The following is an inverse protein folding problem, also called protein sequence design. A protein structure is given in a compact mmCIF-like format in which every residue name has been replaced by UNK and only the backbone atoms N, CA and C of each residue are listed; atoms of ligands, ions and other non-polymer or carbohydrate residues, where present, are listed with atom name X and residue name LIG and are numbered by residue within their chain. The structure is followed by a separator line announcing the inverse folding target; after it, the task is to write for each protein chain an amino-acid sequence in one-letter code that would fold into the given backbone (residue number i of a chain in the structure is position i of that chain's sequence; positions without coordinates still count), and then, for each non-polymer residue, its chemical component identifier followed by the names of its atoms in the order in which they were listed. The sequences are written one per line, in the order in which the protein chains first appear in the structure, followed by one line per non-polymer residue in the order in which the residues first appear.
data_IF_474742727155
#
_entry.id   IF_474742727155
#
_cell.length_a   1.000
_cell.length_b   1.000
_cell.length_c   1.000
_cell.angle_alpha   90.00
_cell.angle_beta   90.00
_cell.angle_gamma   90.00
#
_symmetry.space_group_name_H-M   'P 1'
#
loop_
_entity.id
_entity.type
_entity.pdbx_description
1 polymer ?
#
# COMPACT_ATOMS: atom_id res chain seq x y z
N UNK A 1 27.85 6.90 21.39
CA UNK A 1 27.18 7.68 20.75
C UNK A 1 26.29 7.96 19.54
N UNK A 2 25.07 7.69 19.51
CA UNK A 2 24.06 7.31 18.25
C UNK A 2 24.23 8.77 17.44
N UNK A 3 24.48 8.65 16.44
CA UNK A 3 24.57 9.88 15.92
C UNK A 3 23.28 9.66 14.94
N UNK A 4 22.25 10.85 15.98
CA UNK A 4 20.90 11.04 15.17
C UNK A 4 20.66 11.80 13.75
N UNK A 5 20.84 10.85 13.04
CA UNK A 5 20.60 11.14 11.80
C UNK A 5 19.88 11.88 11.39
N UNK A 6 20.03 13.33 11.18
CA UNK A 6 19.58 14.69 10.81
C UNK A 6 18.38 14.54 9.18
N UNK A 7 18.15 13.42 9.07
CA UNK A 7 17.33 13.03 7.94
C UNK A 7 15.92 13.42 8.26
N UNK A 8 15.36 14.29 7.65
CA UNK A 8 14.20 15.21 7.28
C UNK A 8 13.61 13.66 7.10
N UNK A 9 12.17 13.87 8.02
CA UNK A 9 11.15 12.41 7.93
C UNK A 9 10.41 12.47 6.59
N UNK A 10 10.38 11.42 6.52
CA UNK A 10 9.88 10.66 5.12
C UNK A 10 8.66 11.20 4.91
N UNK A 11 8.12 11.79 3.78
CA UNK A 11 6.73 12.55 3.61
C UNK A 11 6.35 11.44 2.36
N UNK A 12 5.16 10.77 2.76
CA UNK A 12 4.54 9.84 1.35
C UNK A 12 3.21 10.34 0.89
N UNK A 13 2.78 10.83 0.01
CA UNK A 13 1.56 10.99 -0.61
C UNK A 13 0.68 10.07 -0.85
N UNK A 14 -0.70 10.25 0.66
CA UNK A 14 -1.49 8.66 0.69
C UNK A 14 -2.40 8.57 -0.67
N UNK A 15 -2.95 7.41 -0.89
CA UNK A 15 -3.50 7.06 -2.18
C UNK A 15 -5.36 7.04 -1.41
N UNK A 16 -6.13 8.62 -2.21
CA UNK A 16 -7.27 8.36 -1.76
C UNK A 16 -7.91 8.43 -3.18
N UNK A 17 -8.70 7.37 -3.28
CA UNK A 17 -9.98 7.42 -4.24
C UNK A 17 -10.89 8.27 -4.53
N UNK A 18 -10.72 8.82 -5.75
CA UNK A 18 -11.86 10.07 -6.33
C UNK A 18 -11.09 11.53 -6.18
N UNK A 19 -9.30 11.29 -5.59
CA UNK A 19 -9.33 12.62 -4.84
C UNK A 19 -7.49 12.81 -5.96
N UNK A 20 -7.00 11.58 -5.35
CA UNK A 20 -5.18 11.61 -5.87
C UNK A 20 -4.97 11.22 -7.03
N UNK A 21 -5.80 11.42 -8.12
CA UNK A 21 -5.71 11.32 -9.51
C UNK A 21 -4.33 11.72 -9.84
N UNK A 22 -3.76 11.41 -11.15
CA UNK A 22 -2.55 11.98 -11.85
C UNK A 22 -2.55 13.55 -11.91
N UNK A 23 -3.47 13.96 -12.15
CA UNK A 23 -3.21 15.63 -12.12
C UNK A 23 -3.26 16.39 -10.75
N UNK A 24 -3.79 15.68 -9.42
CA UNK A 24 -3.51 16.00 -8.58
C UNK A 24 -2.08 15.39 -7.59
N UNK A 25 -1.58 14.67 -8.45
CA UNK A 25 -0.24 14.19 -8.07
C UNK A 25 0.85 14.94 -8.68
N UNK A 26 0.64 15.04 -9.89
CA UNK A 26 1.52 16.42 -10.70
C UNK A 26 1.56 17.92 -9.68
N UNK A 27 0.48 18.17 -9.60
CA UNK A 27 0.34 19.97 -9.21
C UNK A 27 1.31 19.07 -7.56
N UNK A 28 0.78 18.52 -6.58
CA UNK A 28 1.28 18.27 -5.21
C UNK A 28 2.64 17.89 -5.34
N UNK A 29 3.07 17.32 -6.16
CA UNK A 29 4.83 16.98 -6.14
C UNK A 29 5.64 17.98 -7.19
N UNK A 30 4.91 18.80 -7.64
CA UNK A 30 5.27 20.02 -7.89
C UNK A 30 5.66 21.42 -7.42
N UNK A 31 5.45 21.32 -5.84
CA UNK A 31 5.74 22.07 -5.11
C UNK A 31 6.60 21.68 -3.82
N UNK A 32 6.84 20.13 -4.44
CA UNK A 32 8.19 19.39 -3.63
C UNK A 32 7.93 18.56 -1.99
N UNK A 33 8.70 17.75 -1.66
CA UNK A 33 8.53 17.55 0.19
C UNK A 33 8.04 16.29 -0.12
N UNK A 34 7.55 15.65 -1.41
CA UNK A 34 7.08 13.97 -0.82
C UNK A 34 8.27 13.32 -2.04
N UNK A 35 8.55 11.92 -1.02
CA UNK A 35 9.24 11.25 -1.34
C UNK A 35 8.73 10.27 -2.54
N UNK A 36 7.37 9.85 -2.31
CA UNK A 36 6.99 9.36 -3.28
C UNK A 36 5.57 9.42 -3.16
N UNK A 37 4.55 9.25 -4.09
CA UNK A 37 3.10 8.77 -4.52
C UNK A 37 2.61 7.66 -4.35
N UNK A 38 1.29 7.41 -4.16
CA UNK A 38 0.67 6.09 -3.99
C UNK A 38 -0.37 6.44 -4.88
N UNK A 39 -1.06 5.66 -6.13
CA UNK A 39 -2.09 5.94 -6.51
C UNK A 39 -3.34 5.60 -6.07
N UNK A 40 -4.46 6.03 -6.51
CA UNK A 40 -5.83 5.57 -6.34
C UNK A 40 -5.23 3.68 -6.77
N UNK A 41 -6.34 3.08 -6.02
CA UNK A 41 -6.48 1.60 -5.84
C UNK A 41 -6.82 0.98 -7.12
N UNK A 42 -6.34 0.06 -7.78
CA UNK A 42 -6.72 -0.80 -8.96
C UNK A 42 -7.90 -2.04 -8.14
N UNK A 43 -8.68 -2.02 -8.55
CA UNK A 43 -9.48 -3.40 -7.75
C UNK A 43 -9.16 -4.84 -8.67
N UNK A 44 -8.63 -5.63 -8.29
CA UNK A 44 -8.54 -6.82 -7.93
C UNK A 44 -9.45 -7.87 -7.76
N UNK A 45 -10.73 -8.30 -9.10
CA UNK A 45 -11.41 -9.24 -8.66
C UNK A 45 -11.63 -10.91 -8.78
N UNK A 46 -11.54 -10.80 -10.03
CA UNK A 46 -11.62 -11.84 -10.81
C UNK A 46 -10.74 -12.43 -11.96
N UNK A 47 -10.37 -11.17 -12.51
CA UNK A 47 -9.44 -11.46 -14.02
C UNK A 47 -8.04 -10.46 -13.43
N UNK A 48 -7.30 -11.31 -14.50
CA UNK A 48 -5.73 -10.35 -14.49
C UNK A 48 -6.24 -9.23 -15.78
N UNK A 49 -5.65 -7.78 -15.17
CA UNK A 49 -6.55 -6.73 -15.91
C UNK A 49 -5.34 -6.11 -17.26
N UNK A 50 -6.33 -5.68 -18.21
CA UNK A 50 -4.93 -5.23 -19.44
C UNK A 50 -4.55 -4.47 -18.49
N UNK A 51 -3.13 -3.72 -19.39
CA UNK A 51 -1.99 -3.06 -19.58
C UNK A 51 -2.82 -1.41 -19.42
N UNK A 52 -4.08 -1.52 -20.26
CA UNK A 52 -4.36 0.22 -20.33
C UNK A 52 -5.51 0.43 -19.21
N UNK A 53 -5.97 -0.15 -18.20
CA UNK A 53 -6.74 -0.14 -16.79
C UNK A 53 -5.26 0.64 -16.16
N UNK A 54 -4.45 -0.14 -16.06
CA UNK A 54 -3.06 0.57 -15.39
C UNK A 54 -2.47 1.63 -15.76
N UNK A 55 -2.79 1.77 -16.77
CA UNK A 55 -1.97 3.18 -17.66
C UNK A 55 -2.86 4.54 -17.56
N UNK A 56 -4.66 3.84 -17.57
CA UNK A 56 -5.40 5.12 -16.96
C UNK A 56 -5.47 5.63 -15.12
N UNK A 57 -5.37 4.71 -14.51
CA UNK A 57 -4.84 5.21 -13.42
C UNK A 57 -3.45 5.94 -12.65
N UNK A 58 -2.75 5.28 -13.45
CA UNK A 58 -1.20 5.71 -13.58
C UNK A 58 -0.40 5.57 -14.58
N UNK A 59 -0.93 7.01 -15.39
CA UNK A 59 -0.59 7.74 -16.80
C UNK A 59 1.38 7.57 -16.63
N UNK A 60 2.02 8.08 -15.33
CA UNK A 60 3.42 8.06 -15.37
C UNK A 60 4.11 6.83 -15.59
N UNK A 61 3.17 5.40 -15.97
CA UNK A 61 4.17 4.09 -16.24
C UNK A 61 4.41 4.65 -17.48
N UNK A 62 4.09 5.28 -18.42
CA UNK A 62 4.58 5.75 -19.44
C UNK A 62 6.18 6.77 -19.42
N UNK A 63 6.58 7.04 -18.02
CA UNK A 63 7.35 7.77 -17.76
C UNK A 63 7.93 7.32 -16.55
N UNK A 64 8.16 6.03 -16.62
CA UNK A 64 9.36 5.82 -15.91
C UNK A 64 9.00 5.46 -14.31
N UNK A 65 7.76 5.56 -14.37
CA UNK A 65 6.53 5.64 -13.23
C UNK A 65 6.51 6.34 -12.40
N UNK A 66 7.04 7.66 -13.14
CA UNK A 66 7.18 9.34 -12.48
C UNK A 66 6.27 9.95 -12.32
N UNK A 67 6.33 11.27 -11.74
CA UNK A 67 5.49 12.28 -11.95
C UNK A 67 6.47 13.29 -12.78
N UNK A 68 5.72 14.57 -13.83
CA UNK A 68 6.52 15.45 -14.25
C UNK A 68 7.90 16.06 -13.42
N UNK A 69 7.59 15.89 -12.21
CA UNK A 69 8.62 16.37 -11.05
C UNK A 69 9.61 15.36 -10.42
N UNK A 70 9.89 14.04 -11.64
CA UNK A 70 10.82 12.92 -10.77
C UNK A 70 10.21 12.31 -9.71
N UNK A 71 9.39 12.60 -9.48
CA UNK A 71 8.15 11.88 -7.95
C UNK A 71 8.25 10.43 -8.07
N UNK A 72 8.79 9.32 -7.86
CA UNK A 72 7.75 8.06 -8.18
C UNK A 72 6.53 7.76 -7.17
N UNK A 73 5.84 7.15 -8.27
CA UNK A 73 4.35 6.59 -8.13
C UNK A 73 4.35 5.20 -8.12
N UNK A 74 3.70 4.50 -6.90
CA UNK A 74 3.78 3.65 -6.62
C UNK A 74 2.22 2.90 -6.78
N UNK A 75 1.80 2.18 -7.71
CA UNK A 75 0.53 1.52 -8.34
C UNK A 75 -0.08 0.80 -7.16
N UNK A 76 -1.38 1.03 -6.50
CA UNK A 76 -1.54 0.53 -4.97
C UNK A 76 -2.73 -0.45 -6.22
N UNK A 77 -2.65 -1.93 -5.23
CA UNK A 77 -3.73 -3.03 -5.75
C UNK A 77 -4.53 -3.12 -4.75
N UNK A 78 -5.74 -3.56 -5.03
CA UNK A 78 -6.97 -4.03 -3.87
C UNK A 78 -7.58 -5.09 -4.30
N UNK A 79 -7.62 -6.61 -3.60
CA UNK A 79 -8.22 -7.69 -4.00
C UNK A 79 -7.71 -9.06 -2.74
N UNK A 80 -8.11 -9.70 -3.00
CA UNK A 80 -8.06 -11.05 -1.82
C UNK A 80 -7.63 -12.31 -2.25
N UNK A 81 -7.47 -12.42 -3.79
CA UNK A 81 -6.81 -13.22 -4.03
C UNK A 81 -5.47 -13.66 -4.49
N UNK A 82 -4.71 -14.28 -3.94
CA UNK A 82 -3.26 -14.20 -3.83
C UNK A 82 -2.59 -14.42 -5.19
N UNK A 83 -3.21 -15.33 -5.85
CA UNK A 83 -2.88 -15.26 -7.07
C UNK A 83 -3.10 -14.59 -8.56
N UNK A 84 -4.20 -13.73 -8.24
CA UNK A 84 -4.64 -12.66 -9.45
C UNK A 84 -3.69 -11.23 -8.67
N UNK A 85 -3.71 -11.45 -7.35
CA UNK A 85 -3.23 -10.00 -7.02
C UNK A 85 -1.75 -10.20 -7.59
N UNK A 86 -0.85 -11.16 -7.64
CA UNK A 86 0.61 -11.29 -8.00
C UNK A 86 0.85 -11.51 -9.40
N UNK A 87 -0.54 -11.73 -10.47
CA UNK A 87 -0.64 -11.61 -11.86
C UNK A 87 -0.65 -10.36 -12.29
N UNK A 88 -1.42 -9.67 -11.15
CA UNK A 88 -1.67 -7.96 -12.08
C UNK A 88 -0.39 -7.26 -11.39
N UNK A 89 0.33 -7.68 -10.29
CA UNK A 89 1.36 -6.65 -9.83
C UNK A 89 3.11 -7.02 -11.32
N UNK A 90 2.31 -8.67 -11.41
CA UNK A 90 3.53 -8.73 -12.56
C UNK A 90 3.37 -8.29 -13.72
N UNK A 91 2.51 -7.77 -14.07
CA UNK A 91 2.05 -6.87 -15.11
C UNK A 91 2.73 -5.47 -15.00
N UNK A 92 1.74 -4.89 -13.60
CA UNK A 92 2.78 -3.28 -12.80
C UNK A 92 3.78 -3.55 -13.00
N UNK A 93 4.90 -4.13 -12.96
CA UNK A 93 6.11 -4.21 -13.10
C UNK A 93 6.51 -4.39 -13.94
N UNK A 94 5.73 -4.98 -15.28
CA UNK A 94 6.75 -4.88 -16.36
C UNK A 94 6.22 -3.82 -17.06
N UNK A 95 5.39 -3.42 -16.85
CA UNK A 95 5.01 -1.46 -17.12
C UNK A 95 6.02 -0.28 -16.76
N UNK A 96 6.89 -1.06 -15.97
CA UNK A 96 7.91 0.33 -15.34
C UNK A 96 7.43 0.51 -14.19
N UNK A 97 6.73 0.49 -12.98
CA UNK A 97 6.40 0.71 -11.97
C UNK A 97 7.73 0.83 -11.10
N UNK A 98 7.94 1.74 -10.41
CA UNK A 98 8.83 1.44 -8.74
C UNK A 98 8.39 1.03 -7.79
N UNK A 99 7.19 1.16 -7.85
CA UNK A 99 6.76 0.24 -6.70
C UNK A 99 5.20 -0.21 -6.82
N UNK A 100 4.74 -1.05 -5.98
CA UNK A 100 3.79 -1.73 -5.63
C UNK A 100 2.94 -1.41 -4.27
N UNK A 101 1.75 -1.15 -4.11
CA UNK A 101 1.88 -1.14 -2.94
C UNK A 101 0.09 -2.12 -2.46
N UNK A 102 0.01 -2.37 -1.43
CA UNK A 102 -1.32 -3.85 -0.88
C UNK A 102 -2.45 -2.63 0.17
N UNK A 103 -2.90 -2.95 -0.55
CA UNK A 103 -4.03 -2.07 0.08
C UNK A 103 -5.24 -2.94 1.03
N UNK A 104 -4.92 -3.16 2.25
CA UNK A 104 -5.77 -3.88 3.63
C UNK A 104 -6.85 -2.90 4.33
N UNK A 105 -6.60 -1.48 3.60
CA UNK A 105 -7.10 -0.38 4.76
C UNK A 105 -8.42 0.16 4.43
N UNK A 106 -8.60 0.01 3.14
CA UNK A 106 -10.25 0.73 2.40
C UNK A 106 -11.08 -0.14 3.26
N UNK A 107 -12.48 0.46 3.64
CA UNK A 107 -13.85 -0.08 3.34
C UNK A 107 -14.24 -0.51 2.94
N UNK A 108 -13.97 -0.95 1.65
CA UNK A 108 -14.77 -1.22 0.26
C UNK A 108 -15.88 -1.88 0.74
N UNK A 109 -17.20 -1.61 0.21
CA UNK A 109 -17.89 -2.73 0.42
C UNK A 109 -17.27 -4.19 -0.36
N UNK A 110 -17.81 -5.26 0.31
CA UNK A 110 -17.86 -6.90 -0.31
C UNK A 110 -18.52 -6.66 -1.95
N UNK A 111 -18.34 -6.53 -2.95
CA UNK A 111 -19.15 -6.59 -3.98
C UNK A 111 -18.98 -8.02 -4.63
N UNK A 112 -19.91 -8.76 -5.15
CA UNK A 112 -19.68 -10.26 -5.64
C UNK A 112 -18.69 -10.74 -4.65
N UNK A 113 -18.65 -11.49 -3.66
CA UNK A 113 -17.74 -12.24 -2.74
C UNK A 113 -16.53 -12.35 -2.61
N UNK A 114 -15.78 -11.08 -3.35
CA UNK A 114 -14.34 -10.72 -3.28
C UNK A 114 -14.23 -9.86 -1.98
N UNK A 115 -13.42 -10.57 -1.19
CA UNK A 115 -13.38 -10.09 -0.22
C UNK A 115 -11.80 -9.15 -0.48
N UNK A 116 -11.98 -7.92 0.33
CA UNK A 116 -10.65 -7.16 -0.36
C UNK A 116 -10.69 -5.63 1.01
N UNK A 117 -9.95 -5.13 0.91
CA UNK A 117 -9.52 -4.18 2.22
C UNK A 117 -9.49 -4.20 2.99
N UNK A 118 -10.06 -4.10 4.20
CA UNK A 118 -9.82 -3.89 5.64
C UNK A 118 -10.79 -5.19 5.93
N UNK A 119 -11.87 -5.84 5.30
CA UNK A 119 -11.88 -7.01 5.76
C UNK A 119 -10.92 -8.31 6.09
N UNK A 120 -9.79 -8.22 5.25
CA UNK A 120 -8.31 -8.84 5.52
C UNK A 120 -8.02 -8.63 6.51
N UNK A 121 -8.07 -7.53 7.12
CA UNK A 121 -7.51 -7.73 8.57
C UNK A 121 -8.31 -8.13 9.87
N UNK A 122 -9.53 -9.04 9.77
CA UNK A 122 -10.09 -9.75 10.30
C UNK A 122 -8.95 -11.59 9.90
N UNK A 123 -8.42 -11.68 8.73
CA UNK A 123 -7.78 -12.85 8.57
C UNK A 123 -6.07 -12.63 7.90
N UNK A 124 -5.24 -12.38 8.91
CA UNK A 124 -3.81 -12.20 9.06
C UNK A 124 -2.77 -12.86 8.47
N UNK A 125 -3.12 -14.04 8.03
CA UNK A 125 -2.75 -15.48 7.43
C UNK A 125 -2.49 -14.93 5.77
N UNK A 126 -4.16 -14.35 5.79
CA UNK A 126 -4.66 -13.82 4.54
C UNK A 126 -3.76 -12.86 4.15
N UNK A 127 -3.39 -12.03 4.69
CA UNK A 127 -2.57 -10.44 4.13
C UNK A 127 -1.00 -11.04 4.04
N UNK A 128 -0.34 -12.64 4.86
CA UNK A 128 0.84 -12.74 4.82
C UNK A 128 0.76 -13.39 3.05
N UNK A 129 0.27 -14.50 3.13
CA UNK A 129 -0.76 -14.94 1.74
C UNK A 129 -0.47 -13.97 0.25
N UNK A 130 -0.97 -13.11 0.04
CA UNK A 130 -1.00 -12.06 -0.81
C UNK A 130 0.15 -11.35 -0.94
N UNK A 131 0.85 -10.71 0.20
CA UNK A 131 1.82 -10.19 0.15
C UNK A 131 3.34 -11.01 -0.29
N UNK A 132 3.09 -12.22 0.15
CA UNK A 132 4.07 -13.08 -0.56
C UNK A 132 4.03 -13.33 -1.23
N UNK A 133 2.58 -13.69 -2.16
CA UNK A 133 2.81 -14.02 -3.44
C UNK A 133 3.04 -12.66 -4.93
N UNK A 134 2.75 -11.97 -4.46
CA UNK A 134 3.25 -10.41 -5.05
C UNK A 134 4.81 -10.36 -5.05
N UNK A 135 5.03 -10.74 -3.62
CA UNK A 135 6.26 -10.34 -3.23
C UNK A 135 7.42 -11.59 -4.38
N UNK A 136 7.47 -12.73 -4.39
CA UNK A 136 7.72 -13.65 -5.03
C UNK A 136 7.02 -13.26 -6.67
N UNK A 137 6.51 -12.79 -7.05
CA UNK A 137 6.14 -12.48 -8.31
C UNK A 137 6.68 -11.71 -9.54
N UNK A 138 7.07 -10.24 -8.23
CA UNK A 138 7.38 -9.23 -8.71
C UNK A 138 9.21 -9.25 -8.62
N UNK A 139 10.00 -8.49 -9.53
CA UNK A 139 11.43 -8.31 -9.46
C UNK A 139 12.17 -7.66 -8.44
N UNK A 140 12.63 -7.68 -7.88
CA UNK A 140 13.87 -7.84 -6.59
C UNK A 140 13.88 -6.13 -6.13
N UNK A 141 14.24 -5.51 -7.44
CA UNK A 141 14.33 -4.10 -7.61
C UNK A 141 12.68 -3.50 -7.64
N UNK A 142 11.62 -3.98 -7.98
CA UNK A 142 10.42 -3.48 -7.61
C UNK A 142 9.94 -3.01 -6.21
N UNK A 143 9.64 -2.06 -5.24
CA UNK A 143 9.46 -2.53 -4.19
C UNK A 143 7.84 -2.65 -4.23
N UNK A 144 7.76 -3.52 -2.94
CA UNK A 144 6.22 -4.19 -2.42
C UNK A 144 5.95 -3.52 -1.21
N UNK A 145 4.93 -2.60 -1.30
CA UNK A 145 4.27 -1.90 0.07
C UNK A 145 2.94 -2.70 0.58
N UNK A 146 2.80 -2.32 1.87
CA UNK A 146 1.28 -2.60 2.32
C UNK A 146 1.11 -1.41 3.23
N UNK A 147 0.01 -1.08 2.77
CA UNK A 147 -1.25 0.16 4.07
C UNK A 147 -1.94 -0.94 4.48
N UNK A 148 -1.54 -1.21 5.67
CA UNK A 148 -2.89 -1.03 6.79
C UNK A 148 -3.60 -0.43 7.98
N UNK A 149 -4.71 -0.78 8.74
CA UNK A 149 -5.06 -0.18 9.72
C UNK A 149 -4.67 -1.08 10.76
N UNK A 150 -4.77 -0.76 12.39
CA UNK A 150 -4.37 -1.04 13.60
C UNK A 150 -5.54 -2.21 13.61
N UNK A 151 -6.97 -2.75 12.79
CA UNK A 151 -7.10 -3.58 12.61
C UNK A 151 -9.36 -3.40 12.25
N UNK A 152 -9.86 -4.38 12.27
CA UNK A 152 -11.25 -4.22 12.02
C UNK A 152 -12.57 -3.49 13.07
N UNK A 153 -12.84 -4.37 14.08
CA UNK A 153 -13.66 -3.94 14.72
C UNK A 153 -12.97 -3.65 16.00
N UNK A 154 -11.56 -4.04 16.50
CA UNK A 154 -10.73 -3.31 17.75
C UNK A 154 -9.53 -3.71 17.11
N UNK A 155 -8.31 -3.05 17.72
CA UNK A 155 -6.81 -3.81 17.13
C UNK A 155 -6.46 -4.68 18.22
N UNK A 156 -6.68 -5.62 18.73
CA UNK A 156 -6.33 -6.56 19.15
C UNK A 156 -5.63 -7.75 18.10
N UNK A 157 -6.13 -7.36 17.03
CA UNK A 157 -4.99 -8.41 15.72
C UNK A 157 -3.76 -7.08 15.39
N UNK A 158 -3.45 -6.39 15.58
CA UNK A 158 -3.07 -5.33 15.04
C UNK A 158 -1.19 -5.89 15.33
N UNK A 159 -0.32 -6.33 16.32
CA UNK A 159 0.38 -7.23 16.34
C UNK A 159 0.41 -8.44 15.42
N UNK A 160 -0.42 -8.77 14.98
CA UNK A 160 -0.57 -10.25 13.99
C UNK A 160 -0.48 -9.23 12.58
N UNK A 161 -1.43 -8.87 12.48
CA UNK A 161 -1.54 -7.81 11.12
C UNK A 161 -0.45 -7.75 10.79
N UNK A 162 0.66 -6.85 11.37
CA UNK A 162 1.93 -6.09 11.17
C UNK A 162 2.79 -7.61 10.60
N UNK A 163 3.10 -8.68 11.63
CA UNK A 163 4.02 -9.79 11.78
C UNK A 163 3.84 -10.24 10.88
N UNK A 164 2.66 -10.79 10.15
CA UNK A 164 2.21 -11.50 8.62
C UNK A 164 2.72 -10.16 7.34
N UNK A 165 2.01 -9.56 7.45
CA UNK A 165 2.69 -8.22 6.58
C UNK A 165 3.97 -8.57 6.40
N UNK A 166 4.58 -7.97 7.49
CA UNK A 166 6.18 -7.94 7.34
C UNK A 166 6.92 -9.51 7.24
N UNK A 167 6.36 -10.55 7.89
CA UNK A 167 7.48 -12.17 7.42
C UNK A 167 7.03 -12.48 6.08
N UNK A 168 6.06 -11.88 5.19
CA UNK A 168 5.86 -12.08 3.71
C UNK A 168 7.46 -11.53 2.92
N UNK A 169 8.09 -10.56 3.42
CA UNK A 169 8.74 -9.88 2.91
C UNK A 169 8.93 -8.70 2.01
N UNK A 170 7.41 -8.02 2.45
CA UNK A 170 7.21 -6.50 1.81
C UNK A 170 8.70 -5.63 2.54
N UNK A 171 8.28 -4.85 1.84
CA UNK A 171 9.60 -3.75 2.24
C UNK A 171 9.50 -2.63 2.87
N UNK A 172 8.01 -2.62 3.05
CA UNK A 172 7.70 -0.98 3.88
C UNK A 172 6.21 -1.46 4.08
N UNK A 173 5.71 -1.25 5.90
CA UNK A 173 4.52 -1.08 5.95
C UNK A 173 3.77 0.34 6.69
N UNK A 174 2.86 0.51 5.60
CA UNK A 174 2.20 2.14 6.13
C UNK A 174 1.23 1.93 7.36
N UNK A 175 0.69 2.53 8.36
CA UNK A 175 -0.23 1.84 9.28
C UNK A 175 -1.38 3.28 9.59
N UNK A 176 -2.54 3.13 8.87
CA UNK A 176 -3.39 4.10 9.67
C UNK A 176 -3.79 3.80 10.75
N UNK A 177 -3.51 4.77 12.18
CA UNK A 177 -3.27 4.65 12.99
C UNK A 177 -5.10 4.89 13.72
N UNK A 178 -5.88 3.63 13.45
CA UNK A 178 -7.57 3.94 13.58
C UNK A 178 -7.73 2.56 12.87
N UNK A 179 -8.76 1.87 13.66
CA UNK A 179 -9.57 0.64 13.55
C UNK A 179 -10.30 1.30 12.11
N UNK A 180 -11.04 0.23 11.48
CA UNK A 180 -11.81 0.26 10.45
C UNK A 180 -13.06 0.97 11.21
N UNK A 181 -13.52 0.38 11.96
CA UNK A 181 -15.26 1.14 12.78
C UNK A 181 -14.47 2.60 12.68
N UNK A 182 -13.56 2.98 13.11
CA UNK A 182 -13.28 4.36 13.96
C UNK A 182 -13.21 5.39 12.40
N UNK A 183 -13.08 4.78 11.62
CA UNK A 183 -13.53 5.31 10.10
C UNK A 183 -12.08 6.80 10.45
N UNK A 184 -13.03 7.69 10.26
CA UNK A 184 -11.75 9.10 10.24
C UNK A 184 -12.29 9.81 12.06
N UNK A 185 -12.52 9.10 12.45
CA UNK A 185 -13.27 10.08 13.47
C UNK A 185 -11.75 10.11 14.81
N UNK A 186 -11.35 10.97 15.10
CA UNK A 186 -10.69 11.35 16.26
C UNK A 186 -10.60 10.76 17.46
N UNK A 187 -9.43 10.43 18.26
CA UNK A 187 -8.27 10.28 17.49
C UNK A 187 -7.44 9.59 16.77
N UNK A 188 -6.54 9.87 16.10
CA UNK A 188 -5.69 8.55 15.45
C UNK A 188 -4.92 8.50 16.78
N UNK A 189 -4.44 6.68 16.93
CA UNK A 189 -3.83 6.38 18.27
C UNK A 189 -2.87 6.07 17.68
N UNK A 190 -2.00 6.76 17.05
CA UNK A 190 -0.34 6.73 17.17
C UNK A 190 0.70 6.07 18.12
N UNK A 191 0.59 5.53 19.39
CA UNK A 191 1.30 5.23 20.10
C UNK A 191 1.20 3.36 20.15
N UNK A 192 -0.14 2.88 19.69
CA UNK A 192 -0.32 1.98 19.30
C UNK A 192 0.95 1.14 18.47
N UNK A 193 1.41 2.11 17.44
CA UNK A 193 2.79 1.97 16.72
C UNK A 193 4.31 1.03 17.05
N UNK A 194 4.41 1.89 18.33
CA UNK A 194 5.22 1.66 19.32
C UNK A 194 5.55 -0.16 19.71
N UNK A 195 4.35 -0.74 19.35
CA UNK A 195 4.15 -2.44 19.75
C UNK A 195 4.81 -2.75 18.49
N UNK A 196 5.11 -2.30 17.46
CA UNK A 196 5.18 -3.07 15.87
C UNK A 196 6.86 -2.27 15.46
N UNK A 197 7.41 -0.70 16.50
CA UNK A 197 8.05 0.01 15.65
C UNK A 197 9.17 -0.80 15.84
N UNK A 198 9.50 -1.61 17.02
CA UNK A 198 10.97 -1.98 17.82
C UNK A 198 12.13 -3.51 17.19
N UNK A 199 10.78 -3.85 16.72
CA UNK A 199 11.08 -5.51 16.23
C UNK A 199 10.92 -5.86 14.67
N UNK A 200 11.16 -5.27 13.43
CA UNK A 200 10.42 -5.74 12.28
C UNK A 200 11.34 -5.28 11.28
N UNK A 201 12.65 -4.75 11.25
CA UNK A 201 13.60 -4.68 9.91
C UNK A 201 13.66 -3.92 9.15
N UNK A 202 12.37 -3.66 8.64
CA UNK A 202 11.82 -2.93 7.68
C UNK A 202 11.36 -1.41 7.83
N UNK A 203 10.93 -0.09 7.21
CA UNK A 203 10.40 0.95 7.99
C UNK A 203 9.07 0.66 7.79
N UNK A 204 8.38 1.61 9.22
CA UNK A 204 7.12 1.46 9.43
C UNK A 204 6.34 2.83 9.48
N UNK A 205 5.57 3.13 8.40
CA UNK A 205 5.02 4.74 7.93
C UNK A 205 3.99 4.95 8.88
#
# INVERSE_FOLDING_TARGET
MNKSSNQPPRLLLAPMEGVMESVMREMLTGIGGYERCVTEFVRVSSTVLPPKVFHRLCPELKNEGRTAAGTPVYVQLLGSDPALMAANAKIVAKLGAPGIDLNFGCPAKTVNKSRGGATLLKTPELIFDICKAVRDATPVDTSVTAKVRLGFDDDSQFADIADYAIKSGIDELTVHARTKVQAYRPPAHWSQLSTIANHRGIPII
#
